data_IF_653572209465
#
_entry.id   IF_653572209465
#
_cell.length_a   1.000
_cell.length_b   1.000
_cell.length_c   1.000
_cell.angle_alpha   90.00
_cell.angle_beta   90.00
_cell.angle_gamma   90.00
#
_symmetry.space_group_name_H-M   'P 1'
#
loop_
_entity.id
_entity.type
_entity.pdbx_description
1 polymer ?
#
# COMPACT_ATOMS: atom_id res chain seq x y z
N UNK A 1 43.22 -10.40 1.40
CA UNK A 1 42.79 -10.23 2.85
C UNK A 1 43.10 -8.76 3.48
N UNK A 2 42.24 -8.06 2.84
CA UNK A 2 42.40 -6.55 3.55
C UNK A 2 41.20 -6.41 4.89
N UNK A 3 41.53 -6.39 5.92
CA UNK A 3 40.40 -6.53 6.64
C UNK A 3 40.01 -4.49 6.84
N UNK A 4 38.47 -4.37 6.61
CA UNK A 4 38.04 -2.86 6.42
C UNK A 4 38.05 -2.49 7.92
N UNK A 5 38.95 -2.04 8.36
CA UNK A 5 39.03 -1.07 9.56
C UNK A 5 37.65 -0.28 9.66
N UNK A 6 37.12 -0.51 11.18
CA UNK A 6 35.75 0.25 11.90
C UNK A 6 36.44 1.46 11.61
N UNK A 7 35.54 2.07 10.94
CA UNK A 7 34.96 3.66 11.02
C UNK A 7 34.70 4.05 12.19
N UNK A 8 36.03 4.72 12.58
CA UNK A 8 36.16 5.40 13.67
C UNK A 8 34.94 6.64 14.37
N UNK A 9 34.95 6.77 15.38
CA UNK A 9 33.77 7.59 16.27
C UNK A 9 34.27 8.49 16.46
N UNK A 10 34.15 9.93 15.42
CA UNK A 10 34.49 11.02 15.63
C UNK A 10 34.57 11.47 16.90
N UNK A 11 35.43 12.34 17.10
CA UNK A 11 35.44 13.18 18.92
C UNK A 11 33.99 13.77 18.79
N UNK A 12 33.66 14.29 17.90
CA UNK A 12 32.28 15.60 17.57
C UNK A 12 30.99 15.03 17.87
N UNK A 13 31.09 13.84 17.34
CA UNK A 13 30.09 13.24 17.68
C UNK A 13 29.20 13.16 19.04
N UNK A 14 29.72 12.80 20.21
CA UNK A 14 29.02 13.28 21.36
C UNK A 14 28.64 14.10 21.77
N UNK A 15 29.64 15.65 21.35
CA UNK A 15 28.75 16.97 21.95
C UNK A 15 27.85 17.40 21.01
N UNK A 16 27.85 16.93 19.49
CA UNK A 16 26.78 17.50 18.98
C UNK A 16 25.38 16.64 19.55
N UNK A 17 25.43 15.31 19.79
CA UNK A 17 24.02 14.71 20.36
C UNK A 17 23.73 15.66 21.29
N UNK A 18 24.87 15.47 22.68
CA UNK A 18 24.25 16.47 23.84
C UNK A 18 23.67 17.67 23.63
N UNK A 19 24.35 18.53 23.00
CA UNK A 19 23.62 19.62 22.89
C UNK A 19 22.79 19.92 21.98
N UNK A 20 21.91 18.81 21.14
CA UNK A 20 20.46 18.88 20.61
C UNK A 20 20.02 18.25 21.11
N UNK A 21 20.34 17.57 22.74
CA UNK A 21 18.96 16.77 23.70
C UNK A 21 18.77 17.97 24.32
N UNK A 22 19.96 18.75 24.48
CA UNK A 22 19.69 19.90 25.79
C UNK A 22 18.88 20.95 25.04
N UNK A 23 18.78 21.19 23.53
CA UNK A 23 18.40 21.67 22.81
C UNK A 23 17.00 21.65 22.10
N UNK A 24 16.41 20.55 22.24
CA UNK A 24 15.45 19.51 21.54
C UNK A 24 14.35 20.31 21.53
N UNK A 25 13.77 21.30 22.30
CA UNK A 25 12.60 22.29 22.95
C UNK A 25 12.82 23.19 22.28
N UNK A 26 13.85 23.74 22.03
CA UNK A 26 13.94 25.05 20.99
C UNK A 26 14.21 24.50 19.40
N UNK A 27 14.82 23.41 19.13
CA UNK A 27 14.88 23.01 17.79
C UNK A 27 13.12 22.49 17.16
N UNK A 28 12.01 21.94 18.34
CA UNK A 28 10.91 22.08 17.92
C UNK A 28 10.24 22.54 18.10
N UNK A 29 10.56 24.07 18.09
CA UNK A 29 10.02 25.49 18.31
C UNK A 29 10.04 25.86 17.02
N UNK A 30 11.13 25.68 16.63
CA UNK A 30 11.65 26.50 15.49
C UNK A 30 10.93 25.67 14.09
N UNK A 31 11.09 23.99 14.25
CA UNK A 31 10.46 23.15 13.25
C UNK A 31 8.64 23.76 13.57
N UNK A 32 8.30 23.68 14.33
CA UNK A 32 6.87 24.23 14.36
C UNK A 32 6.68 26.11 13.72
N UNK A 33 7.73 26.73 13.88
CA UNK A 33 6.81 27.60 13.16
C UNK A 33 7.69 27.73 11.73
N UNK A 34 8.32 26.58 11.11
CA UNK A 34 8.34 26.74 9.63
C UNK A 34 6.87 25.58 9.53
N UNK A 35 6.64 24.81 9.75
CA UNK A 35 5.54 24.37 9.70
C UNK A 35 3.93 25.02 9.64
N UNK A 36 4.37 25.67 10.29
CA UNK A 36 2.65 26.90 10.33
C UNK A 36 3.23 27.37 9.25
N UNK A 37 3.91 28.13 8.74
CA UNK A 37 4.61 29.43 7.01
C UNK A 37 4.44 27.78 6.17
N UNK A 38 4.75 26.75 6.26
CA UNK A 38 4.65 25.68 5.54
C UNK A 38 5.82 25.88 4.62
N UNK A 39 6.96 26.64 4.78
CA UNK A 39 8.28 26.44 4.34
C UNK A 39 8.92 25.31 4.95
N UNK A 40 10.43 24.93 4.48
CA UNK A 40 11.21 23.96 5.07
C UNK A 40 10.98 22.39 5.42
N UNK A 41 10.10 22.34 5.31
CA UNK A 41 8.90 20.37 5.46
C UNK A 41 9.85 19.52 5.71
N UNK A 42 10.44 19.73 3.77
CA UNK A 42 11.78 18.69 3.19
C UNK A 42 13.06 18.88 4.59
N UNK A 43 13.52 19.68 4.60
CA UNK A 43 14.52 19.94 5.52
C UNK A 43 14.01 19.40 6.98
N UNK A 44 13.13 19.72 7.39
CA UNK A 44 12.50 19.30 8.95
C UNK A 44 12.44 18.03 9.11
N UNK A 45 11.75 17.13 8.08
CA UNK A 45 11.74 15.66 8.24
C UNK A 45 13.28 15.04 8.19
N UNK A 46 14.12 16.12 7.13
CA UNK A 46 15.43 15.30 7.05
C UNK A 46 16.02 15.34 8.33
N UNK A 47 15.96 16.29 9.14
CA UNK A 47 16.52 16.52 10.34
C UNK A 47 15.89 15.79 11.35
N UNK A 48 15.03 15.99 11.31
CA UNK A 48 14.32 14.48 12.70
C UNK A 48 14.70 12.94 12.57
N UNK A 49 15.09 12.48 10.53
CA UNK A 49 15.16 11.61 10.59
C UNK A 49 16.82 11.37 10.70
N UNK A 50 17.93 12.51 10.75
CA UNK A 50 19.19 12.56 10.84
C UNK A 50 19.52 12.31 12.38
N UNK A 51 18.24 12.88 13.35
CA UNK A 51 18.75 13.05 14.71
C UNK A 51 18.23 11.56 15.45
N UNK A 52 17.21 11.11 14.87
CA UNK A 52 16.80 9.49 15.40
C UNK A 52 17.79 8.37 14.63
N UNK A 53 18.65 8.41 13.51
CA UNK A 53 19.12 7.75 13.49
C UNK A 53 20.60 8.33 14.46
N UNK A 54 21.21 8.75 14.84
CA UNK A 54 22.38 9.45 15.27
C UNK A 54 22.80 8.54 16.89
N UNK A 55 21.62 8.76 17.14
CA UNK A 55 21.68 8.10 19.09
C UNK A 55 20.30 7.61 19.67
N UNK A 56 20.59 6.35 20.28
CA UNK A 56 19.99 5.75 20.67
C UNK A 56 18.66 6.54 22.04
N UNK A 57 19.33 7.19 23.02
CA UNK A 57 18.44 8.07 23.92
C UNK A 57 17.51 8.73 22.74
N UNK A 58 18.06 9.91 22.24
CA UNK A 58 18.00 10.71 21.19
C UNK A 58 16.89 9.93 20.82
N UNK A 59 16.42 9.28 20.06
CA UNK A 59 16.06 8.07 18.99
C UNK A 59 14.75 7.97 19.84
N UNK A 60 14.75 7.67 21.32
CA UNK A 60 13.77 7.62 21.86
C UNK A 60 13.12 8.58 22.81
N UNK A 61 14.08 9.78 22.98
CA UNK A 61 13.28 10.58 23.42
C UNK A 61 12.41 11.33 22.30
N UNK A 62 12.82 11.65 21.45
CA UNK A 62 12.09 11.75 19.92
C UNK A 62 10.57 10.85 20.14
N UNK A 63 11.01 9.68 19.85
CA UNK A 63 9.73 9.05 19.40
C UNK A 63 8.60 8.52 20.32
N UNK A 64 9.34 8.75 21.89
CA UNK A 64 8.29 8.75 22.66
C UNK A 64 7.88 9.85 23.16
N UNK A 65 7.81 10.94 22.44
CA UNK A 65 7.68 12.40 22.90
C UNK A 65 6.28 13.01 21.86
N UNK A 66 4.99 12.87 22.89
CA UNK A 66 3.90 13.19 22.28
C UNK A 66 4.08 14.61 21.50
N UNK A 67 4.39 15.64 22.33
CA UNK A 67 4.54 16.81 21.10
C UNK A 67 5.36 16.72 19.86
N UNK A 68 6.07 15.60 19.34
CA UNK A 68 6.59 15.57 18.52
C UNK A 68 6.44 14.66 17.28
N UNK A 69 5.22 13.80 18.16
CA UNK A 69 4.33 12.99 17.37
C UNK A 69 2.99 13.99 16.55
N UNK A 70 2.79 14.97 17.67
CA UNK A 70 1.72 16.16 16.80
C UNK A 70 2.51 16.77 15.32
N UNK A 71 3.59 16.89 16.30
CA UNK A 71 4.37 18.06 15.07
C UNK A 71 4.88 17.27 14.26
N UNK A 72 4.94 15.89 14.20
CA UNK A 72 5.14 14.79 12.83
C UNK A 72 4.03 15.27 12.51
N UNK A 73 2.78 14.87 12.70
CA UNK A 73 1.70 14.41 11.61
C UNK A 73 0.89 16.34 11.45
N UNK A 74 1.16 17.12 11.86
CA UNK A 74 0.99 18.17 11.44
C UNK A 74 1.88 18.06 9.97
N UNK A 75 3.18 17.82 10.34
CA UNK A 75 4.28 17.95 8.85
C UNK A 75 3.37 16.99 7.75
N UNK A 76 3.43 15.62 8.17
CA UNK A 76 3.02 14.97 7.49
C UNK A 76 1.48 14.82 6.15
N UNK A 77 0.71 15.69 7.41
CA UNK A 77 -1.06 15.89 6.97
C UNK A 77 -0.47 17.90 6.00
N UNK A 78 0.54 18.04 5.89
CA UNK A 78 0.57 19.41 5.15
C UNK A 78 0.50 19.56 3.47
N UNK A 79 0.12 20.12 3.05
CA UNK A 79 0.23 20.83 1.79
C UNK A 79 0.89 22.17 1.01
N UNK A 80 1.46 22.40 0.15
CA UNK A 80 2.37 22.85 -0.49
C UNK A 80 0.98 24.58 -0.74
N UNK A 81 1.73 25.24 -1.48
CA UNK A 81 0.63 26.76 -1.89
C UNK A 81 0.22 25.88 -2.76
N UNK A 82 0.66 24.93 -3.45
CA UNK A 82 -0.56 24.54 -4.79
C UNK A 82 -1.15 23.01 -4.60
N UNK A 83 -1.91 23.30 -2.98
CA UNK A 83 -2.54 22.14 -2.19
C UNK A 83 -2.16 20.92 -2.61
N UNK A 84 -0.86 20.41 -2.92
CA UNK A 84 -0.23 19.27 -3.05
C UNK A 84 0.22 18.68 -1.53
N UNK A 85 0.30 17.64 -1.93
CA UNK A 85 1.50 17.09 -0.34
C UNK A 85 2.44 17.04 -0.83
N UNK A 86 2.90 16.92 -0.02
CA UNK A 86 4.42 16.64 0.38
C UNK A 86 4.87 15.30 -0.01
N UNK A 87 6.43 14.89 -0.88
CA UNK A 87 6.94 13.95 -1.30
C UNK A 87 8.12 13.89 -1.44
N UNK A 88 9.05 14.15 -0.45
CA UNK A 88 10.34 13.99 -0.53
C UNK A 88 11.22 13.65 -0.98
N UNK A 89 11.23 13.88 -2.82
CA UNK A 89 11.74 12.65 -3.59
C UNK A 89 13.54 12.99 -4.01
N UNK A 90 13.98 14.04 -3.34
CA UNK A 90 15.44 14.71 -2.86
C UNK A 90 16.57 13.11 -2.54
N UNK A 91 15.59 11.81 -1.55
CA UNK A 91 16.49 11.29 -0.78
C UNK A 91 15.56 9.76 -1.45
N UNK A 92 16.30 8.34 -1.51
CA UNK A 92 15.99 7.35 -2.12
C UNK A 92 14.90 7.27 -1.19
N UNK A 93 14.40 7.09 0.34
CA UNK A 93 13.19 7.60 0.89
C UNK A 93 12.71 8.36 1.58
N UNK A 94 11.46 8.55 1.27
CA UNK A 94 10.53 9.80 2.29
C UNK A 94 11.05 10.20 3.77
N UNK A 95 11.60 10.80 4.11
CA UNK A 95 12.02 10.68 5.50
C UNK A 95 10.83 10.54 6.51
N UNK A 96 9.66 11.52 5.52
CA UNK A 96 8.86 11.64 6.48
C UNK A 96 7.82 9.99 6.92
N UNK A 97 7.84 9.22 5.78
CA UNK A 97 7.20 7.78 6.27
C UNK A 97 8.37 7.10 7.35
N UNK A 98 10.13 7.25 6.71
CA UNK A 98 10.79 6.72 8.21
C UNK A 98 10.64 7.31 9.34
N UNK A 99 10.17 8.43 9.34
CA UNK A 99 9.62 8.55 10.98
C UNK A 99 8.37 8.33 11.22
N UNK A 100 7.74 8.16 10.43
CA UNK A 100 6.15 7.50 11.09
C UNK A 100 6.61 5.66 11.40
N UNK A 101 7.36 5.38 10.78
CA UNK A 101 7.70 3.93 10.71
C UNK A 101 8.52 4.01 12.13
N UNK A 102 9.17 4.70 12.90
CA UNK A 102 9.93 5.46 13.78
C UNK A 102 8.98 5.37 14.81
N UNK A 103 8.26 6.01 15.07
CA UNK A 103 7.18 6.17 16.03
C UNK A 103 6.28 4.90 16.43
N UNK A 104 6.00 4.39 15.20
CA UNK A 104 5.43 2.69 15.38
C UNK A 104 6.01 1.59 15.51
N UNK A 105 7.25 1.87 15.73
CA UNK A 105 7.94 0.68 16.53
C UNK A 105 8.57 1.01 17.49
N UNK A 106 8.55 2.38 18.14
CA UNK A 106 7.98 2.65 19.70
C UNK A 106 7.13 2.08 20.87
N UNK A 107 6.71 1.55 21.42
CA UNK A 107 5.29 1.28 22.27
C UNK A 107 4.64 2.65 22.70
N UNK A 108 5.45 3.90 23.01
CA UNK A 108 5.19 4.98 23.42
C UNK A 108 4.59 5.96 22.69
N UNK A 109 4.96 5.77 21.27
CA UNK A 109 5.11 6.34 19.89
C UNK A 109 3.75 5.75 19.57
N UNK A 110 3.90 4.62 19.50
CA UNK A 110 2.80 3.78 18.66
C UNK A 110 1.40 4.53 19.22
N UNK A 111 1.62 3.93 20.92
CA UNK A 111 0.32 4.52 21.97
C UNK A 111 -0.35 5.95 21.64
N UNK A 112 0.96 7.20 21.55
CA UNK A 112 0.37 8.39 20.87
C UNK A 112 0.04 8.50 19.54
N UNK A 113 0.03 7.59 18.64
CA UNK A 113 -0.46 8.12 17.65
C UNK A 113 -1.95 7.62 17.42
N UNK A 114 -1.98 6.03 18.11
CA UNK A 114 -3.14 5.54 18.31
C UNK A 114 -4.50 6.72 18.97
N UNK A 115 -3.61 6.63 19.78
CA UNK A 115 -4.77 7.92 20.74
C UNK A 115 -5.25 9.55 20.06
N UNK A 116 -4.51 9.70 19.19
CA UNK A 116 -4.66 11.21 17.88
C UNK A 116 -5.69 10.36 17.00
N UNK A 117 -5.41 8.67 16.42
CA UNK A 117 -6.61 8.19 15.58
C UNK A 117 -7.62 7.80 15.91
N UNK A 118 -7.75 7.69 17.34
CA UNK A 118 -9.38 7.45 17.94
C UNK A 118 -9.95 8.55 17.71
N UNK A 119 -9.43 9.72 17.29
CA UNK A 119 -10.99 11.09 17.20
C UNK A 119 -10.67 10.85 15.52
N UNK A 120 -12.28 10.87 15.06
CA UNK A 120 -12.92 10.41 14.05
C UNK A 120 -12.34 12.05 12.55
N UNK A 121 -11.81 13.08 13.05
CA UNK A 121 -11.50 14.10 12.18
C UNK A 121 -10.04 13.65 12.20
N UNK A 122 -8.93 12.96 12.82
CA UNK A 122 -7.52 13.08 12.41
C UNK A 122 -7.51 11.62 11.66
N UNK A 123 -8.27 10.83 11.82
CA UNK A 123 -8.63 9.27 11.01
C UNK A 123 -8.99 9.59 9.83
N UNK A 124 -9.54 10.33 9.38
CA UNK A 124 -10.29 11.01 8.12
C UNK A 124 -9.30 11.93 7.58
N UNK A 125 -8.25 12.89 8.21
CA UNK A 125 -7.49 13.67 7.49
C UNK A 125 -6.15 12.75 7.54
N UNK A 126 -5.93 11.67 8.22
CA UNK A 126 -4.74 10.62 7.93
C UNK A 126 -5.01 10.06 6.50
N UNK A 127 -6.07 9.52 6.27
CA UNK A 127 -6.59 8.26 5.49
C UNK A 127 -6.76 9.67 3.85
N UNK A 128 -7.23 10.52 4.17
CA UNK A 128 -7.03 11.81 2.88
C UNK A 128 -5.37 11.75 2.76
N UNK A 129 -5.01 12.39 3.70
CA UNK A 129 -3.41 12.32 3.50
C UNK A 129 -2.69 11.33 2.93
N UNK A 130 -2.84 9.71 3.18
CA UNK A 130 -2.18 8.69 2.46
C UNK A 130 -2.71 8.72 0.98
N UNK A 131 -3.91 8.67 0.89
CA UNK A 131 -4.68 8.49 -0.69
C UNK A 131 -4.22 10.09 -1.60
N UNK A 132 -3.77 11.04 -0.65
CA UNK A 132 -3.25 12.64 -1.50
C UNK A 132 -1.83 12.01 -1.89
N UNK A 133 -1.13 11.70 -0.73
CA UNK A 133 0.30 11.46 -1.24
C UNK A 133 0.40 10.10 -2.53
N UNK A 134 -0.66 9.05 -2.27
CA UNK A 134 -0.19 8.11 -3.78
C UNK A 134 -0.80 8.91 -4.68
N UNK A 135 -1.53 9.68 -4.90
CA UNK A 135 -1.85 10.11 -5.86
C UNK A 135 -0.79 11.28 -6.63
N UNK A 136 -0.14 11.89 -5.16
CA UNK A 136 0.91 12.95 -5.58
C UNK A 136 1.92 12.23 -6.29
N UNK A 137 2.40 11.00 -6.06
CA UNK A 137 3.67 10.26 -6.47
C UNK A 137 3.44 9.81 -7.88
N UNK A 138 2.16 9.29 -8.17
CA UNK A 138 1.95 8.67 -9.40
C UNK A 138 1.75 10.12 -10.28
N UNK A 139 1.45 11.33 -9.80
CA UNK A 139 1.50 12.35 -11.14
C UNK A 139 3.01 12.57 -11.51
N UNK A 140 3.52 12.79 -10.39
CA UNK A 140 4.96 13.14 -10.31
C UNK A 140 6.01 12.15 -11.23
N UNK A 141 5.37 10.90 -10.98
CA UNK A 141 6.20 9.59 -11.74
C UNK A 141 5.58 10.23 -13.34
N UNK A 142 4.51 10.34 -13.78
CA UNK A 142 4.16 10.39 -15.06
C UNK A 142 4.79 11.89 -15.19
N UNK A 143 4.94 12.61 -14.74
CA UNK A 143 5.48 13.69 -15.23
C UNK A 143 7.49 13.77 -15.67
N UNK A 144 7.85 12.52 -14.88
CA UNK A 144 9.45 12.36 -15.00
C UNK A 144 9.97 12.73 -14.15
N UNK A 145 9.53 13.69 -12.73
CA UNK A 145 9.61 13.88 -11.86
C UNK A 145 10.57 12.88 -10.58
N UNK A 146 9.80 11.40 -10.83
CA UNK A 146 10.41 10.48 -9.80
C UNK A 146 10.29 9.23 -10.68
N UNK A 147 11.32 8.72 -10.51
CA UNK A 147 11.75 6.97 -10.93
C UNK A 147 10.82 6.32 -10.34
N UNK A 148 10.46 5.07 -11.74
CA UNK A 148 9.32 4.15 -11.67
C UNK A 148 9.57 3.15 -10.11
N UNK A 149 11.04 3.39 -10.03
CA UNK A 149 11.42 1.92 -8.64
C UNK A 149 11.72 2.99 -7.40
N UNK A 150 11.57 4.23 -7.43
CA UNK A 150 11.26 4.89 -6.47
C UNK A 150 9.69 5.08 -5.97
N UNK A 151 8.85 5.64 -7.00
CA UNK A 151 7.37 5.80 -6.81
C UNK A 151 6.96 4.12 -6.16
N UNK A 152 7.27 3.16 -6.87
CA UNK A 152 6.50 1.57 -6.31
C UNK A 152 6.72 1.30 -4.76
N UNK A 153 8.34 1.75 -4.67
CA UNK A 153 9.06 1.61 -2.85
C UNK A 153 8.49 2.27 -2.44
N UNK A 154 7.88 3.30 -2.29
CA UNK A 154 7.23 4.53 -2.12
C UNK A 154 5.63 4.16 -1.37
N UNK A 155 4.81 3.44 -2.56
CA UNK A 155 3.63 2.65 -2.37
C UNK A 155 3.15 1.63 -1.30
N UNK A 156 4.49 0.91 -1.63
CA UNK A 156 4.80 -0.27 -0.57
C UNK A 156 4.97 -0.29 0.75
N UNK A 157 5.69 1.31 0.78
CA UNK A 157 5.80 1.95 2.22
C UNK A 157 5.04 1.95 2.81
N UNK A 158 3.87 3.05 2.06
CA UNK A 158 2.85 3.55 2.44
C UNK A 158 1.36 2.48 2.69
N UNK A 159 1.39 1.47 1.95
CA UNK A 159 0.31 0.25 1.99
C UNK A 159 1.39 -0.51 3.59
N UNK A 160 2.26 -0.52 3.73
CA UNK A 160 2.72 -0.93 5.07
C UNK A 160 2.37 -0.65 6.28
N UNK A 161 2.62 0.87 6.44
CA UNK A 161 2.70 1.83 7.05
C UNK A 161 0.65 1.74 7.79
N UNK A 162 0.19 1.96 6.43
CA UNK A 162 -1.40 1.98 6.42
C UNK A 162 -1.53 0.45 7.44
N UNK A 163 -0.98 -0.79 6.65
CA UNK A 163 -1.35 -1.89 7.22
C UNK A 163 -1.36 -1.95 9.27
N UNK A 164 -0.06 -1.24 9.26
CA UNK A 164 0.31 -1.30 10.69
C UNK A 164 -0.91 -0.47 11.53
N UNK A 165 -1.07 0.87 10.72
CA UNK A 165 -2.36 1.72 11.12
C UNK A 165 -3.25 0.95 11.68
N UNK A 166 -3.85 0.53 10.35
CA UNK A 166 -5.26 -0.09 10.67
C UNK A 166 -5.57 -1.39 11.49
N UNK A 167 -4.39 -2.40 11.73
CA UNK A 167 -4.31 -3.80 12.26
C UNK A 167 -4.81 -3.05 14.28
N UNK A 168 -4.93 -2.01 13.92
CA UNK A 168 -4.82 -1.80 15.57
C UNK A 168 -6.51 -1.30 15.82
N UNK A 169 -6.85 -0.03 15.08
CA UNK A 169 -8.13 0.76 14.46
C UNK A 169 -9.32 -0.01 13.97
N UNK A 170 -10.64 0.54 14.66
CA UNK A 170 -11.70 -0.19 14.12
C UNK A 170 -12.22 0.85 13.31
N UNK A 171 -12.03 1.49 12.77
CA UNK A 171 -12.65 2.78 11.97
C UNK A 171 -12.06 2.75 10.35
N UNK A 172 -11.84 1.68 9.77
CA UNK A 172 -11.64 1.35 8.61
C UNK A 172 -12.63 1.65 7.40
N UNK A 173 -13.68 2.42 7.61
CA UNK A 173 -14.75 2.83 6.81
C UNK A 173 -14.28 4.85 6.19
N UNK A 174 -13.21 5.12 6.71
CA UNK A 174 -12.49 6.01 6.20
C UNK A 174 -11.21 6.08 5.13
N UNK A 175 -10.98 4.91 5.19
CA UNK A 175 -9.97 4.59 4.45
C UNK A 175 -10.46 3.79 2.97
N UNK A 176 -11.55 2.78 3.31
CA UNK A 176 -12.21 2.25 2.13
C UNK A 176 -13.36 3.05 1.80
N UNK A 177 -14.47 3.16 2.49
CA UNK A 177 -15.68 3.83 2.12
C UNK A 177 -15.26 5.24 1.98
N UNK A 178 -14.96 6.14 2.56
CA UNK A 178 -15.53 7.56 2.26
C UNK A 178 -13.87 8.11 1.57
N UNK A 179 -13.46 7.25 1.20
CA UNK A 179 -11.62 7.59 0.23
C UNK A 179 -11.49 6.99 -0.50
N UNK A 180 -12.24 5.63 -0.60
CA UNK A 180 -11.96 4.48 -1.76
C UNK A 180 -11.02 4.20 -2.24
N UNK A 181 -9.41 4.22 -0.97
CA UNK A 181 -8.12 3.93 -1.05
C UNK A 181 -7.74 2.91 -2.55
N UNK A 182 -8.72 1.68 -1.93
CA UNK A 182 -8.88 0.08 -2.90
C UNK A 182 -8.30 0.72 -4.47
N UNK A 183 -9.43 1.58 -4.69
CA UNK A 183 -9.44 1.90 -6.39
C UNK A 183 -8.53 3.28 -6.69
N UNK A 184 -8.08 3.95 -5.78
CA UNK A 184 -6.90 5.15 -6.16
C UNK A 184 -5.62 4.01 -6.23
N UNK A 185 -5.45 3.41 -5.38
CA UNK A 185 -4.34 2.08 -5.39
C UNK A 185 -4.17 1.74 -6.57
N UNK A 186 -5.79 0.94 -7.15
CA UNK A 186 -5.54 0.08 -8.28
C UNK A 186 -5.34 0.53 -9.98
N UNK A 187 -6.10 1.74 -9.45
CA UNK A 187 -5.94 2.77 -10.74
C UNK A 187 -4.39 3.32 -10.60
N UNK A 188 -3.79 3.92 -9.82
CA UNK A 188 -2.75 4.85 -9.67
C UNK A 188 -1.30 3.53 -10.07
N UNK A 189 -1.53 2.18 -9.50
CA UNK A 189 -0.52 1.39 -9.66
C UNK A 189 -0.77 0.77 -11.16
N UNK A 190 -2.00 0.68 -11.84
CA UNK A 190 -1.68 0.51 -13.43
C UNK A 190 -1.42 1.41 -14.12
N UNK A 191 -1.29 2.54 -13.87
CA UNK A 191 -0.75 3.67 -15.31
C UNK A 191 0.50 3.46 -14.74
N UNK A 192 1.48 3.38 -13.39
CA UNK A 192 2.82 3.24 -13.13
C UNK A 192 3.14 1.84 -13.98
N UNK A 193 2.88 0.86 -13.27
CA UNK A 193 2.67 -0.49 -14.40
C UNK A 193 2.68 -0.48 -16.02
N UNK A 194 2.16 0.18 -16.43
CA UNK A 194 1.45 0.24 -17.66
C UNK A 194 3.01 0.60 -18.79
N UNK A 195 3.39 -0.52 -19.48
CA UNK A 195 5.10 -0.87 -20.01
C UNK A 195 6.45 -1.73 -19.07
N UNK A 196 5.87 -1.72 -17.79
CA UNK A 196 7.37 -2.79 -17.58
C UNK A 196 6.80 -4.04 -18.19
N UNK A 197 8.24 -5.02 -18.76
CA UNK A 197 8.07 -6.67 -19.65
C UNK A 197 9.16 -7.20 -18.38
N UNK A 198 9.68 -6.77 -17.47
CA UNK A 198 10.70 -7.69 -16.59
C UNK A 198 10.35 -7.86 -15.39
N UNK A 199 10.78 -9.19 -15.30
CA UNK A 199 10.04 -10.03 -14.35
C UNK A 199 10.43 -9.35 -12.63
N UNK A 200 11.44 -8.63 -12.61
CA UNK A 200 12.00 -7.61 -11.27
C UNK A 200 10.94 -6.68 -10.95
N UNK A 201 10.64 -6.26 -12.40
CA UNK A 201 9.58 -5.16 -12.35
C UNK A 201 8.34 -5.68 -11.81
N UNK A 202 7.39 -6.71 -12.69
CA UNK A 202 6.34 -7.63 -11.88
C UNK A 202 6.56 -8.10 -10.56
N UNK A 203 7.74 -8.48 -9.72
CA UNK A 203 7.61 -8.86 -8.67
C UNK A 203 7.73 -7.79 -7.80
N UNK A 204 7.89 -6.76 -8.14
CA UNK A 204 7.77 -5.38 -7.03
C UNK A 204 6.16 -4.80 -7.20
N UNK A 205 5.13 -5.14 -8.49
CA UNK A 205 4.20 -4.73 -8.48
C UNK A 205 3.45 -5.79 -7.78
N UNK A 206 3.94 -6.95 -7.58
CA UNK A 206 3.17 -8.30 -6.71
C UNK A 206 3.42 -7.76 -5.73
N UNK A 207 4.12 -7.87 -5.23
CA UNK A 207 4.72 -7.31 -3.58
C UNK A 207 3.17 -5.74 -3.45
N UNK A 208 3.30 -4.98 -4.18
CA UNK A 208 1.88 -4.06 -3.97
C UNK A 208 0.64 -4.32 -4.16
N UNK A 209 0.06 -5.17 -5.05
CA UNK A 209 -0.79 -5.92 -5.16
C UNK A 209 -0.88 -6.82 -3.76
N UNK A 210 0.06 -8.10 -3.12
CA UNK A 210 -0.30 -8.56 -2.22
C UNK A 210 -0.51 -7.69 -1.02
N UNK A 211 -0.29 -7.05 -0.58
CA UNK A 211 -0.56 -5.93 0.58
C UNK A 211 -1.94 -5.41 0.10
N UNK A 212 -2.39 -5.35 -1.09
CA UNK A 212 -3.72 -4.94 -1.56
C UNK A 212 -4.76 -5.77 -1.05
N UNK A 213 -4.51 -7.42 -1.32
CA UNK A 213 -5.26 -8.48 -1.05
C UNK A 213 -5.26 -8.75 0.19
N UNK A 214 -4.54 -8.38 1.10
CA UNK A 214 -4.66 -8.24 2.97
C UNK A 214 -5.91 -7.16 2.76
N UNK A 215 -5.78 -5.97 2.69
CA UNK A 215 -6.75 -5.31 2.62
C UNK A 215 -8.20 -5.66 2.80
N UNK A 216 -8.21 -6.26 1.28
CA UNK A 216 -9.42 -6.67 0.72
C UNK A 216 -10.11 -8.15 1.14
N UNK A 217 -9.12 -8.54 1.57
CA UNK A 217 -9.28 -10.53 1.88
C UNK A 217 -9.84 -10.54 3.06
N UNK A 218 -9.03 -10.07 4.05
CA UNK A 218 -8.70 -10.25 5.63
C UNK A 218 -9.93 -10.30 6.22
N UNK A 219 -10.67 -11.15 6.64
CA UNK A 219 -11.61 -10.65 7.79
C UNK A 219 -11.50 -9.18 8.69
N UNK A 220 -10.47 -9.50 9.48
CA UNK A 220 -10.12 -8.68 11.05
C UNK A 220 -10.11 -7.03 10.42
N UNK A 221 -10.47 -7.28 9.60
CA UNK A 221 -9.80 -5.45 8.66
C UNK A 221 -10.84 -4.54 8.54
N UNK A 222 -11.97 -4.68 9.21
CA UNK A 222 -13.28 -3.87 9.61
C UNK A 222 -14.60 -4.09 9.56
N UNK A 223 -15.38 -2.97 9.31
CA UNK A 223 -17.01 -3.13 9.38
C UNK A 223 -17.25 -2.84 8.09
N UNK A 224 -16.73 -2.82 7.13
CA UNK A 224 -16.62 -2.37 6.04
C UNK A 224 -16.77 -3.35 4.26
N UNK A 225 -17.50 -4.27 4.09
CA UNK A 225 -18.76 -4.87 3.26
C UNK A 225 -17.41 -5.60 2.11
N UNK A 226 -16.67 -6.93 2.56
CA UNK A 226 -16.32 -7.46 1.89
C UNK A 226 -16.03 -7.03 0.14
N UNK A 227 -17.98 -7.18 -0.11
CA UNK A 227 -17.80 -7.22 -1.36
C UNK A 227 -17.61 -6.52 -2.02
N UNK A 228 -17.66 -5.10 -1.39
CA UNK A 228 -17.30 -3.78 -1.66
C UNK A 228 -15.66 -3.49 -2.27
N UNK A 229 -15.32 -3.95 -1.11
CA UNK A 229 -14.02 -4.17 -1.36
C UNK A 229 -12.96 -4.81 -2.39
N UNK A 230 -13.96 -5.94 -2.62
CA UNK A 230 -13.41 -6.97 -3.81
C UNK A 230 -14.13 -6.30 -5.08
N UNK A 231 -14.94 -5.98 -5.26
CA UNK A 231 -15.63 -4.93 -5.95
C UNK A 231 -14.67 -3.72 -6.75
N UNK A 232 -14.54 -2.54 -5.49
CA UNK A 232 -13.20 -2.01 -5.75
C UNK A 232 -12.07 -2.24 -6.65
N UNK A 233 -11.16 -3.31 -5.89
CA UNK A 233 -10.17 -3.53 -6.58
C UNK A 233 -10.30 -4.13 -8.19
N UNK A 234 -11.29 -5.21 -8.47
CA UNK A 234 -11.49 -5.49 -10.11
C UNK A 234 -11.87 -4.28 -10.71
N UNK A 235 -12.78 -3.70 -10.39
CA UNK A 235 -12.68 -2.73 -11.22
C UNK A 235 -11.41 -1.76 -11.66
N UNK A 236 -10.93 -1.62 -10.41
CA UNK A 236 -9.08 -1.12 -10.73
C UNK A 236 -8.47 -1.87 -11.45
N UNK A 237 -8.60 -2.91 -11.50
CA UNK A 237 -7.94 -3.78 -12.84
C UNK A 237 -7.02 -5.08 -12.20
N UNK A 238 -7.61 -4.82 -10.56
CA UNK A 238 -6.70 -6.60 -10.05
C UNK A 238 -6.49 -7.66 -11.05
N UNK A 239 -7.30 -7.84 -11.87
CA UNK A 239 -7.42 -9.13 -12.25
C UNK A 239 -6.30 -9.43 -13.43
N UNK A 240 -5.72 -8.06 -14.26
CA UNK A 240 -5.54 -7.66 -15.23
C UNK A 240 -3.92 -7.95 -14.94
N UNK A 241 -3.37 -6.79 -13.62
CA UNK A 241 -2.09 -7.53 -13.16
C UNK A 241 -1.84 -7.94 -12.35
N UNK A 242 -3.11 -9.42 -11.87
CA UNK A 242 -2.10 -10.63 -11.42
C UNK A 242 -1.69 -11.55 -12.91
N UNK A 243 -2.74 -11.20 -13.58
CA UNK A 243 -2.08 -11.96 -14.78
C UNK A 243 -1.27 -11.79 -15.40
N UNK A 244 -0.86 -10.30 -15.51
CA UNK A 244 0.18 -10.27 -15.78
C UNK A 244 1.51 -10.55 -14.95
N UNK A 245 1.57 -10.43 -13.89
CA UNK A 245 2.18 -11.10 -12.44
C UNK A 245 2.84 -12.84 -12.89
N UNK A 246 1.46 -13.68 -13.26
CA UNK A 246 1.87 -14.87 -13.33
C UNK A 246 2.68 -15.30 -14.70
N UNK A 247 2.20 -14.66 -15.20
CA UNK A 247 2.77 -14.44 -17.01
C UNK A 247 4.11 -14.21 -17.18
N UNK A 248 4.57 -13.16 -16.28
CA UNK A 248 6.40 -13.04 -16.01
C UNK A 248 7.37 -12.85 -15.10
N UNK A 249 6.59 -13.47 -13.83
CA UNK A 249 7.38 -14.12 -12.55
C UNK A 249 7.87 -15.26 -13.02
N UNK A 250 8.25 -16.07 -12.83
CA UNK A 250 9.17 -17.64 -12.86
C UNK A 250 8.02 -18.22 -11.88
N UNK A 251 7.88 -19.31 -12.63
CA UNK A 251 6.49 -20.42 -11.84
C UNK A 251 7.49 -21.32 -10.47
N UNK A 252 8.52 -21.56 -10.18
CA UNK A 252 9.08 -22.01 -9.04
C UNK A 252 9.76 -21.42 -8.13
N UNK A 253 9.13 -19.81 -8.40
CA UNK A 253 8.89 -18.50 -7.54
C UNK A 253 7.58 -18.94 -6.24
N UNK A 254 7.75 -18.71 -5.23
CA UNK A 254 6.53 -18.42 -3.96
C UNK A 254 5.87 -17.48 -4.37
N UNK A 255 5.88 -16.27 -5.41
CA UNK A 255 5.64 -14.92 -5.70
C UNK A 255 4.49 -15.40 -6.53
N UNK A 256 4.94 -16.10 -7.92
CA UNK A 256 3.91 -16.91 -8.80
C UNK A 256 2.67 -17.76 -8.18
N UNK A 257 2.82 -18.10 -7.30
CA UNK A 257 2.32 -19.55 -6.58
C UNK A 257 0.96 -18.32 -5.77
N UNK A 258 1.70 -17.61 -4.88
CA UNK A 258 0.81 -16.52 -3.99
C UNK A 258 -0.13 -15.56 -5.38
N UNK A 259 0.20 -15.23 -6.72
CA UNK A 259 -0.41 -14.48 -7.50
C UNK A 259 -1.81 -15.37 -7.72
N UNK A 260 -1.38 -16.67 -8.25
CA UNK A 260 -2.52 -17.73 -8.49
C UNK A 260 -3.36 -17.75 -7.44
N UNK A 261 -3.20 -18.14 -6.36
CA UNK A 261 -4.03 -18.03 -5.16
C UNK A 261 -4.89 -16.84 -4.64
N UNK A 262 -4.22 -15.57 -4.97
CA UNK A 262 -5.39 -14.48 -4.84
C UNK A 262 -6.06 -14.47 -6.07
N UNK A 263 -5.69 -14.69 -7.37
CA UNK A 263 -6.63 -14.80 -8.46
C UNK A 263 -8.09 -15.46 -8.18
N UNK A 264 -7.35 -16.85 -7.67
CA UNK A 264 -8.70 -17.80 -7.50
C UNK A 264 -9.47 -17.04 -6.31
N UNK A 265 -9.20 -16.63 -5.42
CA UNK A 265 -9.63 -15.85 -4.17
C UNK A 265 -10.98 -15.03 -4.39
N UNK A 266 -10.22 -13.82 -5.76
CA UNK A 266 -11.39 -13.03 -6.38
C UNK A 266 -11.87 -13.32 -7.33
N UNK A 267 -11.48 -14.71 -7.61
CA UNK A 267 -12.46 -15.13 -9.01
C UNK A 267 -14.12 -15.75 -8.16
N UNK A 268 -13.50 -16.66 -7.35
CA UNK A 268 -14.81 -17.22 -5.53
C UNK A 268 -16.08 -15.97 -5.64
N UNK A 269 -15.43 -15.13 -5.68
CA UNK A 269 -16.43 -13.60 -5.99
C UNK A 269 -17.42 -13.14 -6.95
N UNK A 270 -16.93 -14.30 -7.74
CA UNK A 270 -17.66 -13.85 -9.19
C UNK A 270 -19.16 -14.63 -9.01
N UNK A 271 -19.90 -15.07 -8.09
CA UNK A 271 -20.86 -15.36 -7.95
C UNK A 271 -21.66 -14.13 -7.57
N UNK A 272 -21.71 -13.66 -7.25
CA UNK A 272 -22.03 -11.95 -6.35
C UNK A 272 -22.07 -10.93 -7.50
N UNK A 273 -23.47 -10.49 -7.49
CA UNK A 273 -24.15 -9.56 -8.63
C UNK A 273 -23.33 -8.07 -9.03
N UNK A 274 -23.01 -7.95 -7.60
CA UNK A 274 -22.35 -6.58 -7.35
C UNK A 274 -20.90 -6.67 -7.90
N UNK A 275 -20.18 -7.94 -8.21
CA UNK A 275 -18.76 -8.23 -8.54
C UNK A 275 -19.55 -9.00 -10.11
N UNK A 276 -20.03 -8.82 -10.56
CA UNK A 276 -20.56 -9.47 -11.93
C UNK A 276 -19.81 -8.69 -13.26
N UNK A 277 -19.20 -7.40 -12.94
CA UNK A 277 -18.06 -6.90 -13.90
C UNK A 277 -17.01 -7.90 -13.85
N UNK A 278 -16.69 -8.80 -13.23
CA UNK A 278 -15.79 -9.50 -13.22
C UNK A 278 -15.88 -10.42 -14.81
N UNK A 279 -16.95 -10.62 -14.97
CA UNK A 279 -16.99 -11.63 -15.98
C UNK A 279 -16.70 -11.22 -17.70
N UNK A 280 -17.23 -10.19 -17.75
CA UNK A 280 -16.65 -9.48 -18.91
C UNK A 280 -15.04 -9.09 -19.22
N UNK A 281 -14.74 -8.76 -17.94
CA UNK A 281 -12.84 -8.37 -17.30
C UNK A 281 -12.80 -9.73 -18.02
N UNK A 282 -12.79 -11.06 -17.21
CA UNK A 282 -12.08 -12.24 -17.62
C UNK A 282 -12.42 -12.78 -18.74
N UNK A 283 -13.35 -12.61 -19.36
CA UNK A 283 -14.10 -13.11 -20.40
C UNK A 283 -13.03 -12.20 -21.92
N UNK A 284 -12.80 -10.61 -22.10
CA UNK A 284 -11.72 -10.42 -22.63
C UNK A 284 -10.41 -10.61 -22.16
N UNK A 285 -9.97 -11.00 -20.98
CA UNK A 285 -9.02 -11.61 -20.53
C UNK A 285 -8.70 -12.62 -21.36
N UNK A 286 -9.49 -13.83 -21.22
CA UNK A 286 -9.44 -14.81 -21.44
C UNK A 286 -9.02 -15.02 -23.17
N UNK A 287 -9.89 -14.10 -24.07
CA UNK A 287 -9.71 -14.04 -25.41
C UNK A 287 -8.49 -13.47 -25.84
N UNK A 288 -7.42 -12.38 -25.20
CA UNK A 288 -6.70 -12.08 -25.09
C UNK A 288 -5.52 -13.02 -24.91
N UNK A 289 -5.39 -13.83 -24.10
CA UNK A 289 -4.54 -15.10 -24.08
C UNK A 289 -4.78 -15.91 -24.87
N UNK A 290 -5.65 -16.63 -25.54
CA UNK A 290 -6.01 -17.27 -26.68
C UNK A 290 -5.59 -16.49 -27.78
N UNK A 291 -5.45 -15.19 -27.98
CA UNK A 291 -5.14 -14.79 -29.39
C UNK A 291 -3.53 -14.54 -29.56
N UNK A 292 -2.98 -14.64 -28.12
CA UNK A 292 -1.50 -14.64 -28.14
C UNK A 292 -0.64 -15.48 -28.28
N UNK A 293 -0.93 -16.39 -28.74
CA UNK A 293 -0.26 -17.95 -28.83
C UNK A 293 0.89 -17.75 -29.83
N UNK A 294 2.06 -18.05 -29.55
CA UNK A 294 2.80 -18.60 -30.50
C UNK A 294 3.05 -20.47 -30.88
N UNK A 295 2.71 -20.13 -32.35
CA UNK A 295 2.81 -21.53 -33.10
C UNK A 295 3.91 -22.38 -32.36
N UNK A 296 3.64 -23.19 -31.03
CA UNK A 296 4.58 -24.39 -31.22
C UNK A 296 4.16 -24.72 -29.66
N UNK A 297 4.31 -26.01 -29.87
CA UNK A 297 4.64 -26.95 -28.80
C UNK A 297 3.67 -27.58 -27.30
N UNK A 298 3.21 -28.76 -27.60
CA UNK A 298 3.41 -29.56 -26.84
C UNK A 298 2.39 -30.14 -25.77
N UNK A 299 1.67 -30.92 -25.31
CA UNK A 299 1.01 -31.35 -24.30
C UNK A 299 1.33 -31.52 -22.39
N UNK A 300 1.67 -30.32 -22.50
CA UNK A 300 1.55 -30.13 -21.02
C UNK A 300 1.01 -28.33 -21.04
N UNK A 301 -0.40 -28.66 -19.85
CA UNK A 301 -1.02 -27.54 -19.58
C UNK A 301 -0.32 -26.39 -19.88
N UNK A 302 -0.60 -25.52 -20.48
CA UNK A 302 0.30 -23.96 -21.01
C UNK A 302 -0.10 -23.39 -19.35
N UNK A 303 0.99 -22.73 -18.90
CA UNK A 303 0.39 -21.46 -18.08
C UNK A 303 -0.43 -20.23 -18.29
N UNK A 304 -0.69 -20.30 -19.64
CA UNK A 304 -2.11 -19.48 -20.10
C UNK A 304 -2.93 -20.39 -19.63
N UNK A 305 -3.04 -21.93 -20.33
CA UNK A 305 -3.90 -22.31 -19.93
C UNK A 305 -4.50 -23.12 -18.21
N UNK A 306 -3.87 -22.88 -17.38
CA UNK A 306 -4.08 -22.52 -16.27
C UNK A 306 -5.28 -21.48 -15.40
N UNK A 307 -4.03 -20.65 -16.08
CA UNK A 307 -5.08 -19.00 -16.07
C UNK A 307 -6.23 -18.98 -16.35
N UNK A 308 -6.42 -19.66 -18.13
CA UNK A 308 -7.64 -19.38 -18.39
C UNK A 308 -8.57 -20.46 -17.63
N UNK A 309 -8.26 -21.77 -17.08
CA UNK A 309 -9.00 -22.75 -16.63
C UNK A 309 -9.70 -22.07 -14.99
N UNK A 310 -8.89 -21.42 -14.40
CA UNK A 310 -9.27 -21.11 -13.11
C UNK A 310 -10.29 -19.67 -13.29
N UNK A 311 -9.78 -18.90 -13.92
CA UNK A 311 -10.55 -18.01 -14.29
C UNK A 311 -12.10 -18.21 -15.25
N UNK A 312 -12.34 -19.10 -16.38
CA UNK A 312 -13.11 -19.55 -16.60
C UNK A 312 -14.48 -20.37 -15.91
N UNK A 313 -13.43 -21.38 -15.18
CA UNK A 313 -14.47 -21.79 -14.11
C UNK A 313 -15.44 -21.41 -13.15
N UNK A 314 -14.63 -20.14 -12.76
CA UNK A 314 -15.32 -18.76 -12.26
C UNK A 314 -15.99 -18.15 -12.55
N UNK A 315 -16.13 -17.91 -13.87
CA UNK A 315 -17.10 -17.46 -14.88
C UNK A 315 -18.16 -18.38 -15.54
N UNK A 316 -17.74 -19.18 -15.41
CA UNK A 316 -19.06 -20.23 -15.86
C UNK A 316 -20.25 -20.59 -14.61
N UNK A 317 -19.52 -20.73 -13.36
CA UNK A 317 -19.82 -21.02 -12.51
C UNK A 317 -20.93 -20.15 -11.92
N UNK A 318 -20.35 -18.73 -11.95
CA UNK A 318 -21.39 -17.29 -11.76
C UNK A 318 -22.25 -17.43 -12.89
N UNK A 319 -22.09 -18.06 -14.16
CA UNK A 319 -23.34 -17.73 -15.25
C UNK A 319 -24.05 -18.65 -15.13
N UNK A 320 -24.23 -19.71 -14.22
CA UNK A 320 -25.26 -20.89 -14.22
C UNK A 320 -25.43 -20.55 -13.01
N UNK A 321 -24.93 -19.88 -12.16
CA UNK A 321 -25.60 -19.55 -10.44
C UNK A 321 -26.97 -17.74 -10.92
N UNK A 322 -26.25 -16.94 -11.66
CA UNK A 322 -27.50 -15.88 -12.51
C UNK A 322 -28.46 -16.51 -13.01
N UNK A 323 -28.00 -17.14 -14.04
CA UNK A 323 -29.14 -18.01 -15.14
C UNK A 323 -30.21 -18.53 -14.14
N UNK A 324 -30.04 -19.06 -13.53
CA UNK A 324 -30.69 -19.86 -11.94
C UNK A 324 -31.50 -19.08 -11.30
N UNK A 325 -30.98 -18.30 -11.35
CA UNK A 325 -31.76 -16.56 -10.16
C UNK A 325 -33.10 -16.18 -10.63
N UNK A 326 -32.60 -15.94 -12.68
CA UNK A 326 -34.07 -15.43 -13.19
C UNK A 326 -35.17 -16.83 -12.82
N UNK A 327 -34.76 -17.83 -12.53
CA UNK A 327 -36.30 -19.04 -12.21
C UNK A 327 -36.41 -18.68 -10.80
N UNK A 328 -35.73 -17.77 -9.46
CA UNK A 328 -36.67 -17.61 -8.32
C UNK A 328 -35.46 -16.93 -7.60
N UNK A 329 -35.82 -16.36 -6.53
CA UNK A 329 -35.10 -15.90 -5.43
C UNK A 329 -34.27 -16.87 -4.39
N UNK A 330 -33.07 -16.75 -4.74
CA UNK A 330 -32.31 -18.27 -4.02
C UNK A 330 -31.67 -17.26 -3.19
N UNK A 331 -32.11 -17.28 -1.80
CA UNK A 331 -31.03 -16.52 -0.11
C UNK A 331 -29.53 -17.46 -0.55
N UNK A 332 -28.61 -16.54 -1.31
CA UNK A 332 -27.10 -17.28 -0.80
C UNK A 332 -26.87 -16.68 0.28
N UNK A 333 -27.12 -17.91 1.70
CA UNK A 333 -26.57 -17.62 3.04
C UNK A 333 -25.14 -17.19 2.47
N UNK A 334 -24.54 -15.85 3.25
CA UNK A 334 -23.43 -15.19 3.69
C UNK A 334 -22.92 -16.14 4.37
N UNK A 335 -21.86 -16.89 3.97
CA UNK A 335 -21.10 -18.24 4.45
C UNK A 335 -20.17 -17.93 4.97
N UNK A 336 -19.35 -17.07 4.99
CA UNK A 336 -17.92 -16.45 5.02
C UNK A 336 -17.47 -16.19 6.45
N UNK A 337 -18.32 -16.70 7.76
CA UNK A 337 -18.44 -16.77 8.80
C UNK A 337 -18.41 -17.80 9.26
N UNK A 338 -17.30 -19.46 8.66
CA UNK A 338 -17.24 -19.85 9.70
C UNK A 338 -16.65 -19.72 11.12
N UNK A 339 -17.82 -19.86 11.81
CA UNK A 339 -17.55 -19.90 13.22
C UNK A 339 -17.21 -21.64 13.55
N UNK A 340 -15.89 -21.27 14.50
CA UNK A 340 -15.15 -22.89 14.91
C UNK A 340 -16.62 -23.17 15.64
N UNK A 341 -16.83 -24.75 15.02
CA UNK A 341 -17.76 -25.63 16.20
C UNK A 341 -16.70 -26.68 16.85
#
# INVERSE_FOLDING_TARGET
>A
NATCASTDAHPSKPHAVSFLDENLNTLLQWVRFFVFKGEHVDTSAALFKMLISKDDPLRHRITSSRKVTDLFLSLWTRKDNDRRYFVIFKYELCPLLDLLNGFLKNDVGKSHIFALLDEPRSIGTVAKTVCGQIQQLTRRHLQGECSWKFTILHFLKLLRLTSQLLRTHRDWSAFFGSRDLLRILMKDLWLISKRKNSPDSWRMVFNVLRYISEFTLDAPLGTYPALLKVKAVVEGGMIHMLTDCILHIPDTSRDNLTAVLILQHLAAYSIYHEVSSLVPIVTELVKTMKCAEPAGHGTQMSKRDEIILIISCAVAQTTAVHRGIDFGPRQLCDGLNVCIC
#
